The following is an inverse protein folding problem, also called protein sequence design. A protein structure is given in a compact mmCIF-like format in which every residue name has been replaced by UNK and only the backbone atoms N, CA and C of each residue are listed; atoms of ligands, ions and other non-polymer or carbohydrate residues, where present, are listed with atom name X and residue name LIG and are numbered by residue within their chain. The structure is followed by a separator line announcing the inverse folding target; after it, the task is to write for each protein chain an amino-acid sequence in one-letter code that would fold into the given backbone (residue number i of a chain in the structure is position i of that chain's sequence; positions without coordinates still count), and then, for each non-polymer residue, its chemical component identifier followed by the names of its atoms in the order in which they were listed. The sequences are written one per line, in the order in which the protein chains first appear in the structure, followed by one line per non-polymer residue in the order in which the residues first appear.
data_IF_614053473590
#
_entry.id   IF_614053473590
#
_cell.length_a   1.000
_cell.length_b   1.000
_cell.length_c   1.000
_cell.angle_alpha   90.00
_cell.angle_beta   90.00
_cell.angle_gamma   90.00
#
_symmetry.space_group_name_H-M   'P 1'
#
loop_
_entity.id
_entity.type
_entity.pdbx_description
1 polymer ?
#
# COMPACT_ATOMS: atom_id res chain seq x y z
N UNK A 1 -3.09 15.75 -17.83
CA UNK A 1 -2.55 15.78 -16.56
C UNK A 1 -1.51 14.57 -16.49
N UNK A 2 -0.02 14.69 -16.91
CA UNK A 2 0.72 13.67 -17.09
C UNK A 2 0.20 12.75 -15.50
N UNK A 3 -0.10 12.01 -15.69
CA UNK A 3 -0.23 11.09 -14.50
C UNK A 3 0.89 10.13 -14.00
N UNK A 4 1.43 11.24 -12.47
CA UNK A 4 2.95 10.83 -12.37
C UNK A 4 2.74 9.85 -11.39
N UNK A 5 3.25 8.67 -11.63
CA UNK A 5 3.47 7.56 -10.92
C UNK A 5 4.39 7.70 -9.82
N UNK A 6 3.32 7.56 -8.35
CA UNK A 6 3.95 8.03 -7.44
C UNK A 6 4.88 6.86 -7.12
N UNK A 7 6.24 7.24 -6.61
CA UNK A 7 7.32 6.75 -6.08
C UNK A 7 7.42 6.23 -4.61
N UNK A 8 7.01 7.25 -3.95
CA UNK A 8 6.83 6.77 -2.32
C UNK A 8 5.75 7.03 -1.71
N UNK A 9 5.57 6.42 -0.26
CA UNK A 9 4.49 6.39 0.35
C UNK A 9 4.20 8.29 0.50
N UNK A 10 4.73 9.14 0.79
CA UNK A 10 4.36 10.56 0.66
C UNK A 10 4.16 11.17 -0.33
N UNK A 11 4.79 11.22 -1.66
CA UNK A 11 3.37 11.09 -2.72
C UNK A 11 2.94 10.64 -3.14
N UNK A 12 2.38 9.63 -3.06
CA UNK A 12 1.13 8.89 -2.84
C UNK A 12 0.05 9.06 -1.73
N UNK A 13 0.16 9.41 -0.92
CA UNK A 13 -0.67 10.09 0.13
C UNK A 13 -0.83 11.81 -0.12
N UNK A 14 -0.35 12.39 -0.70
CA UNK A 14 -0.52 14.18 -1.08
C UNK A 14 -1.22 13.72 -2.58
N UNK A 15 -1.57 12.85 -3.49
CA UNK A 15 -1.91 12.65 -4.49
C UNK A 15 -3.38 12.35 -3.95
N UNK A 16 -3.58 11.05 -3.37
CA UNK A 16 -5.41 10.41 -2.99
C UNK A 16 -5.51 12.11 -2.48
N UNK A 17 -5.13 12.68 -1.30
CA UNK A 17 -5.57 13.78 -0.67
C UNK A 17 -5.76 14.61 -1.95
N UNK A 18 -5.51 15.02 -3.32
CA UNK A 18 -5.91 16.12 -4.22
C UNK A 18 -5.63 17.07 -3.86
N UNK A 19 -4.44 17.10 -3.16
CA UNK A 19 -3.03 18.41 -2.74
C UNK A 19 -2.46 18.67 -3.03
N UNK A 20 -1.67 19.71 -3.21
CA UNK A 20 -0.67 20.38 -3.84
C UNK A 20 0.61 20.08 -2.91
N UNK A 21 1.88 19.84 -3.70
CA UNK A 21 2.85 20.48 -2.40
C UNK A 21 2.46 22.02 -1.78
N UNK A 22 2.40 22.51 -2.11
CA UNK A 22 2.05 24.00 -2.02
C UNK A 22 1.06 23.75 -1.20
N UNK A 23 -0.29 23.08 -1.33
CA UNK A 23 -1.18 23.46 -0.51
C UNK A 23 -0.67 22.98 1.62
N UNK A 24 -0.41 21.58 0.90
CA UNK A 24 -0.18 20.81 2.45
C UNK A 24 1.32 21.48 2.80
N UNK A 25 1.96 22.10 2.23
CA UNK A 25 3.41 22.95 2.65
C UNK A 25 2.25 24.24 3.65
N UNK A 26 1.33 24.56 3.07
CA UNK A 26 0.77 26.31 3.84
C UNK A 26 -0.13 25.46 4.73
N UNK A 27 -0.47 24.90 5.10
CA UNK A 27 -1.30 23.83 6.23
C UNK A 27 0.32 23.16 7.26
N UNK A 28 0.53 22.77 6.92
CA UNK A 28 1.88 22.15 8.06
C UNK A 28 3.04 23.09 7.96
N UNK A 29 3.16 24.59 7.65
CA UNK A 29 4.27 25.32 7.43
C UNK A 29 5.57 24.39 7.48
N UNK A 30 5.80 24.00 5.69
CA UNK A 30 6.64 23.15 5.48
C UNK A 30 6.33 23.33 3.88
N UNK A 31 7.82 23.70 3.63
CA UNK A 31 8.34 24.26 2.60
C UNK A 31 8.11 23.54 1.20
N UNK A 32 7.35 23.65 0.01
CA UNK A 32 7.55 22.65 -1.13
C UNK A 32 9.25 22.39 -1.39
N UNK A 33 10.13 22.78 -1.06
CA UNK A 33 11.52 22.20 -1.02
C UNK A 33 12.22 21.30 -0.38
N UNK A 34 11.45 21.29 1.11
CA UNK A 34 11.61 20.62 1.92
C UNK A 34 10.68 19.25 1.51
N UNK A 35 9.53 19.29 0.69
CA UNK A 35 8.60 17.92 0.32
C UNK A 35 9.63 17.05 -0.75
N UNK A 36 9.84 18.00 -1.31
CA UNK A 36 10.83 17.71 -1.82
C UNK A 36 12.06 16.74 -1.58
N UNK A 37 12.92 17.19 -0.92
CA UNK A 37 14.15 17.06 -0.69
C UNK A 37 13.81 15.28 0.48
N UNK A 38 12.60 15.27 0.68
CA UNK A 38 12.20 14.14 1.65
C UNK A 38 11.76 13.24 0.48
N UNK A 39 10.77 13.09 -0.50
CA UNK A 39 10.77 12.63 -1.43
C UNK A 39 12.01 12.24 -2.44
N UNK A 40 12.98 12.76 -2.38
CA UNK A 40 14.03 12.96 -2.92
C UNK A 40 14.76 11.69 -2.38
N UNK A 41 14.81 11.24 -0.91
CA UNK A 41 15.28 10.75 0.38
C UNK A 41 16.67 11.64 0.35
N UNK A 42 16.91 12.95 0.21
CA UNK A 42 18.38 13.99 0.06
C UNK A 42 18.41 14.20 1.79
N UNK A 43 17.53 14.01 3.11
CA UNK A 43 17.48 14.52 4.01
C UNK A 43 16.23 13.34 4.44
N UNK A 44 16.20 13.02 5.67
CA UNK A 44 15.11 12.52 6.77
C UNK A 44 14.41 13.06 6.86
N UNK A 45 13.24 13.07 7.35
CA UNK A 45 12.05 13.78 8.01
C UNK A 45 12.34 13.84 9.32
N UNK A 46 12.68 14.97 9.83
CA UNK A 46 12.59 15.21 11.22
C UNK A 46 11.40 14.62 12.21
N UNK A 47 11.56 14.07 13.19
CA UNK A 47 10.75 13.58 14.02
C UNK A 47 9.22 14.49 14.16
N UNK A 48 9.43 15.85 14.80
CA UNK A 48 8.41 16.83 14.83
C UNK A 48 7.54 17.24 13.55
N UNK A 49 8.36 17.18 12.39
CA UNK A 49 7.41 17.28 11.24
C UNK A 49 7.09 15.46 10.80
N UNK A 50 7.77 14.72 11.51
CA UNK A 50 7.03 13.64 10.83
C UNK A 50 5.82 13.25 11.44
N UNK A 51 5.57 13.55 13.11
CA UNK A 51 4.41 13.53 13.78
C UNK A 51 3.26 14.47 12.98
N UNK A 52 3.51 15.51 12.80
CA UNK A 52 3.02 16.37 12.01
C UNK A 52 2.47 15.43 10.44
N UNK A 53 2.99 15.30 10.12
CA UNK A 53 2.49 14.79 8.50
C UNK A 53 1.83 13.49 9.38
N UNK A 54 2.11 12.67 9.73
CA UNK A 54 1.42 11.33 10.07
C UNK A 54 0.03 11.59 10.87
N UNK A 55 -0.14 12.56 11.30
CA UNK A 55 -1.54 13.34 12.22
C UNK A 55 -2.04 13.51 11.21
N UNK A 56 -1.52 14.48 9.97
CA UNK A 56 -2.22 15.03 9.06
C UNK A 56 -2.72 14.09 8.07
N UNK A 57 -2.23 13.18 7.59
CA UNK A 57 -2.54 11.75 7.35
C UNK A 57 -3.33 10.40 7.88
N UNK A 58 -3.46 10.94 9.30
CA UNK A 58 -4.00 9.76 9.95
C UNK A 58 -3.52 8.57 9.39
N UNK A 59 -1.90 8.15 9.28
CA UNK A 59 -1.15 7.23 8.97
C UNK A 59 -0.50 7.56 10.49
N UNK A 60 0.17 6.11 10.83
CA UNK A 60 1.50 5.96 11.67
C UNK A 60 2.68 6.21 10.98
N UNK A 61 3.43 7.03 11.70
CA UNK A 61 4.93 7.68 11.25
C UNK A 61 5.70 6.45 10.80
N UNK A 62 5.43 5.19 10.69
CA UNK A 62 6.40 3.93 10.56
C UNK A 62 5.71 3.87 9.27
N UNK A 63 4.75 4.12 8.71
CA UNK A 63 3.86 3.91 7.63
C UNK A 63 4.91 4.98 6.25
N UNK A 64 5.09 6.20 6.94
CA UNK A 64 5.75 7.21 6.25
C UNK A 64 7.51 6.87 5.98
N UNK A 65 8.22 6.55 6.61
CA UNK A 65 9.16 6.29 6.97
C UNK A 65 10.21 5.16 7.60
N UNK A 66 11.12 4.60 6.90
CA UNK A 66 12.11 3.90 7.74
C UNK A 66 12.41 4.63 8.95
N UNK A 67 13.25 3.13 9.46
CA UNK A 67 14.40 2.89 11.18
C UNK A 67 15.37 4.36 10.72
N UNK A 68 15.60 4.82 9.81
CA UNK A 68 16.57 5.98 9.41
C UNK A 68 16.11 7.57 9.21
N UNK A 69 14.19 7.07 9.19
CA UNK A 69 13.57 8.57 8.95
C UNK A 69 13.66 8.87 7.57
N UNK A 70 14.04 8.39 6.44
CA UNK A 70 13.88 8.44 5.09
C UNK A 70 12.52 7.84 4.59
N UNK A 71 11.81 8.64 3.92
CA UNK A 71 10.79 8.37 3.00
C UNK A 71 10.16 6.89 2.67
N UNK A 72 9.67 6.20 3.29
CA UNK A 72 9.02 4.81 2.65
C UNK A 72 9.02 4.92 0.90
N UNK A 73 9.83 3.78 0.31
CA UNK A 73 9.34 4.00 -1.00
C UNK A 73 7.86 3.04 -1.43
N UNK A 74 6.94 3.04 -2.55
CA UNK A 74 5.82 2.72 -2.24
C UNK A 74 5.88 1.89 -3.29
N UNK A 75 5.78 0.78 -2.58
CA UNK A 75 5.57 -0.81 -2.82
C UNK A 75 4.12 -1.09 -3.07
N UNK A 76 4.08 -2.29 -3.77
CA UNK A 76 2.56 -2.51 -4.20
C UNK A 76 1.72 -3.04 -2.79
N UNK A 77 1.94 -3.42 -1.93
CA UNK A 77 1.80 -3.67 -1.09
C UNK A 77 1.17 -2.82 0.17
N UNK A 78 2.06 -1.33 -0.11
CA UNK A 78 2.61 -0.18 0.72
C UNK A 78 0.68 0.14 -0.08
N UNK A 79 0.85 0.37 -1.02
CA UNK A 79 -0.29 1.13 -1.77
C UNK A 79 -1.60 0.60 -1.56
N UNK A 80 -2.06 -0.95 -0.95
CA UNK A 80 -3.23 -1.52 -0.96
C UNK A 80 -3.33 -0.70 0.20
N UNK A 81 -2.22 -1.32 1.22
CA UNK A 81 -2.74 -0.84 2.77
C UNK A 81 -3.30 0.72 2.74
N UNK A 82 -2.37 1.62 1.93
CA UNK A 82 -2.80 2.98 2.09
C UNK A 82 -4.59 3.26 1.62
N UNK A 83 -4.76 2.10 0.53
CA UNK A 83 -5.63 2.59 0.14
C UNK A 83 -6.93 1.91 1.52
N UNK A 84 -7.03 0.79 1.97
CA UNK A 84 -7.45 0.42 3.17
C UNK A 84 -7.81 1.20 4.27
N UNK A 85 -6.80 1.96 4.48
CA UNK A 85 -6.79 2.85 5.70
C UNK A 85 -8.05 3.91 4.91
N UNK A 86 -7.62 4.44 4.02
CA UNK A 86 -8.86 5.69 3.46
C UNK A 86 -10.07 5.18 3.45
N UNK A 87 -10.03 4.08 2.97
CA UNK A 87 -11.44 3.28 3.19
C UNK A 87 -12.51 3.12 4.14
N UNK A 88 -11.35 2.72 5.31
CA UNK A 88 -11.80 2.68 6.67
C UNK A 88 -12.32 3.92 7.27
N UNK A 89 -11.32 5.09 6.97
CA UNK A 89 -11.58 6.28 7.33
C UNK A 89 -12.65 7.23 6.71
N UNK A 90 -13.03 7.03 5.07
CA UNK A 90 -14.34 7.02 4.75
C UNK A 90 -15.41 6.69 5.15
N UNK A 91 -15.45 5.08 5.33
CA UNK A 91 -16.52 4.38 6.23
C UNK A 91 -16.89 5.08 7.20
N UNK A 92 -15.84 5.05 8.29
CA UNK A 92 -16.13 5.58 10.13
C UNK A 92 -16.82 6.80 9.60
N UNK A 93 -16.13 8.08 8.59
CA UNK A 93 -17.01 9.62 8.48
C UNK A 93 -18.41 9.41 7.89
N UNK A 94 -18.96 8.28 6.75
CA UNK A 94 -19.88 8.81 6.18
C UNK A 94 -21.26 7.82 7.39
N UNK A 95 -20.21 7.17 8.56
CA UNK A 95 -21.20 6.49 9.83
C UNK A 95 -21.69 7.47 10.97
N UNK A 96 -20.38 8.21 10.85
CA UNK A 96 -20.29 9.44 11.98
C UNK A 96 -21.81 10.86 11.40
N UNK A 97 -21.64 10.51 10.38
CA UNK A 97 -22.81 11.50 9.63
C UNK A 97 -23.75 11.11 9.61
N UNK A 98 -24.11 10.04 10.17
CA UNK A 98 -25.48 8.99 10.05
C UNK A 98 -26.31 8.88 8.77
N UNK A 99 -25.06 8.67 7.65
CA UNK A 99 -25.19 7.96 6.56
C UNK A 99 -25.98 6.64 6.12
N UNK A 100 -26.79 6.93 5.01
CA UNK A 100 -27.52 5.93 5.02
C UNK A 100 -26.90 4.11 4.52
N UNK A 101 -27.04 3.21 4.56
CA UNK A 101 -26.62 1.96 4.43
C UNK A 101 -25.97 1.99 2.69
N UNK A 102 -26.30 2.66 1.96
CA UNK A 102 -26.53 2.61 0.69
C UNK A 102 -24.73 3.31 0.22
N UNK A 103 -24.56 4.57 0.63
CA UNK A 103 -23.55 5.45 0.69
C UNK A 103 -22.32 4.70 0.95
N UNK A 104 -22.70 3.65 2.34
CA UNK A 104 -21.47 3.22 2.54
C UNK A 104 -20.81 1.96 1.98
N UNK A 105 -21.60 0.88 1.48
CA UNK A 105 -21.83 -0.28 0.71
C UNK A 105 -21.16 -0.47 -0.15
N UNK A 106 -20.76 0.32 -1.32
CA UNK A 106 -19.92 1.17 -2.36
C UNK A 106 -17.90 0.69 -1.77
N UNK A 107 -17.90 1.32 -0.52
CA UNK A 107 -16.97 1.44 0.15
C UNK A 107 -16.26 0.10 1.13
N UNK A 108 -17.17 -0.78 1.52
CA UNK A 108 -17.10 -2.15 2.16
C UNK A 108 -16.64 -3.16 0.80
N UNK A 109 -17.89 -3.21 -0.23
CA UNK A 109 -17.30 -3.60 -1.17
C UNK A 109 -15.74 -3.62 -2.29
N UNK A 110 -15.28 -2.18 -1.88
CA UNK A 110 -14.00 -1.69 -2.50
C UNK A 110 -12.64 -2.45 -1.61
N UNK A 111 -13.41 -1.84 -0.25
CA UNK A 111 -12.28 -2.93 1.24
C UNK A 111 -12.36 -4.42 0.82
N UNK A 112 -13.41 -4.97 0.87
CA UNK A 112 -13.39 -6.60 0.22
C UNK A 112 -12.38 -7.01 -1.25
N UNK A 113 -12.75 -6.02 -2.22
CA UNK A 113 -11.77 -6.39 -3.17
C UNK A 113 -10.00 -5.81 -2.90
N UNK A 114 -10.04 -5.19 -1.99
CA UNK A 114 -8.45 -4.75 -1.57
C UNK A 114 -7.70 -5.59 -1.10
N UNK A 115 -8.22 -6.12 0.23
CA UNK A 115 -8.26 -7.60 1.31
C UNK A 115 -7.57 -8.44 0.52
N UNK A 116 -8.60 -9.05 -0.77
CA UNK A 116 -8.59 -9.82 -1.50
C UNK A 116 -6.80 -9.55 -2.76
N UNK A 117 -6.65 -8.44 -2.99
CA UNK A 117 -5.93 -8.25 -3.50
C UNK A 117 -4.68 -7.74 -2.45
N UNK A 118 -4.79 -7.66 -1.08
CA UNK A 118 -3.72 -7.88 -0.42
C UNK A 118 -3.13 -9.31 -0.05
N UNK A 119 -4.13 -10.09 -0.23
CA UNK A 119 -3.92 -11.82 -0.10
C UNK A 119 -3.07 -12.18 -0.82
N UNK A 120 -3.29 -11.53 -2.53
CA UNK A 120 -2.96 -12.35 -3.48
C UNK A 120 -1.30 -11.51 -3.45
N UNK A 121 -1.01 -10.23 -3.20
CA UNK A 121 0.20 -9.60 -3.59
C UNK A 121 1.22 -9.86 -2.02
N UNK A 122 0.58 -10.75 -0.64
CA UNK A 122 1.39 -11.26 -0.06
C UNK A 122 2.01 -12.84 -0.74
N UNK A 123 1.14 -13.28 -1.33
CA UNK A 123 1.45 -14.69 -1.92
C UNK A 123 2.62 -14.10 -2.88
N UNK A 124 2.42 -13.34 -3.98
CA UNK A 124 3.49 -12.77 -4.78
C UNK A 124 4.71 -12.80 -4.15
N UNK A 125 4.61 -11.81 -3.11
CA UNK A 125 6.19 -10.98 -2.50
C UNK A 125 7.05 -12.61 -2.03
N UNK A 126 6.19 -13.42 -1.60
CA UNK A 126 6.39 -14.89 -0.43
C UNK A 126 7.41 -15.43 -1.78
N UNK A 127 6.41 -15.66 -2.51
CA UNK A 127 6.93 -16.79 -3.72
C UNK A 127 8.33 -16.02 -4.52
N UNK A 128 8.33 -14.84 -4.66
CA UNK A 128 9.22 -13.73 -4.91
C UNK A 128 10.48 -14.25 -4.43
N UNK A 129 10.95 -13.99 -2.65
CA UNK A 129 11.52 -14.33 -1.80
C UNK A 129 12.05 -15.84 -1.53
N UNK A 130 11.37 -16.72 -2.15
CA UNK A 130 11.54 -17.76 -2.39
C UNK A 130 12.97 -18.10 -3.68
N UNK A 131 12.07 -18.04 -4.61
CA UNK A 131 12.36 -17.96 -6.03
C UNK A 131 14.11 -16.79 -6.01
N UNK A 132 14.59 -15.46 -4.98
CA UNK A 132 15.28 -15.38 -4.69
C UNK A 132 16.98 -16.37 -4.11
N UNK A 133 16.31 -16.97 -3.55
CA UNK A 133 16.96 -18.18 -2.89
C UNK A 133 18.23 -18.81 -4.29
N UNK A 134 17.98 -18.81 -5.35
CA UNK A 134 18.63 -19.29 -6.17
C UNK A 134 18.65 -21.25 -6.10
N UNK A 135 17.85 -21.68 -5.72
CA UNK A 135 17.93 -23.10 -5.67
C UNK A 135 17.48 -23.58 -6.76
N UNK A 136 18.09 -24.21 -7.96
CA UNK A 136 17.22 -24.72 -9.03
C UNK A 136 16.07 -25.70 -8.77
N UNK A 137 16.28 -26.77 -7.97
CA UNK A 137 15.65 -27.61 -7.37
C UNK A 137 13.73 -26.97 -6.81
N UNK A 138 14.05 -25.12 -6.26
CA UNK A 138 12.93 -24.92 -6.14
C UNK A 138 12.24 -24.22 -7.16
N UNK A 139 13.31 -24.02 -8.08
CA UNK A 139 12.69 -23.43 -9.35
C UNK A 139 11.57 -24.45 -10.24
N UNK A 140 12.34 -25.96 -9.93
CA UNK A 140 11.41 -26.72 -10.62
C UNK A 140 10.49 -27.17 -10.19
N UNK A 141 10.39 -27.10 -8.63
CA UNK A 141 9.30 -27.10 -7.96
C UNK A 141 7.89 -26.34 -8.36
N UNK A 142 8.39 -25.23 -9.02
CA UNK A 142 7.74 -24.07 -8.55
C UNK A 142 6.63 -24.22 -10.50
N UNK A 143 7.55 -24.31 -11.22
CA UNK A 143 7.34 -24.50 -12.72
C UNK A 143 6.55 -25.91 -12.59
N UNK A 144 6.55 -26.60 -11.45
CA UNK A 144 5.57 -28.02 -12.11
C UNK A 144 4.06 -27.61 -11.63
N UNK A 145 4.19 -27.22 -10.13
CA UNK A 145 3.00 -26.78 -10.20
C UNK A 145 2.10 -25.66 -10.42
N UNK A 146 3.03 -24.78 -11.27
CA UNK A 146 2.26 -24.06 -12.45
C UNK A 146 1.56 -24.30 -13.35
N UNK A 147 2.49 -25.57 -14.11
CA UNK A 147 1.86 -26.28 -15.63
C UNK A 147 0.75 -27.14 -14.93
N UNK A 148 0.10 -27.72 -13.41
CA UNK A 148 -0.63 -28.65 -13.08
C UNK A 148 -2.21 -27.49 -12.99
N UNK A 149 -1.48 -26.53 -12.67
CA UNK A 149 -2.59 -25.17 -12.29
C UNK A 149 -3.32 -24.87 -13.39
N UNK A 150 -2.19 -24.66 -14.81
CA UNK A 150 -2.36 -24.12 -16.09
C UNK A 150 -3.59 -25.42 -17.03
N UNK A 151 -2.83 -26.52 -17.06
CA UNK A 151 -4.19 -27.51 -16.89
C UNK A 151 -5.23 -27.84 -16.53
N UNK A 152 -5.78 -26.75 -15.43
CA UNK A 152 -6.94 -26.94 -14.69
C UNK A 152 -6.84 -27.94 -13.84
N UNK A 153 -5.74 -28.55 -13.43
CA UNK A 153 -5.87 -30.18 -12.29
C UNK A 153 -6.12 -29.18 -10.89
N UNK A 154 -6.69 -28.15 -10.77
CA UNK A 154 -6.67 -27.66 -9.36
C UNK A 154 -7.77 -28.86 -8.33
N UNK A 155 -8.71 -29.62 -8.91
CA UNK A 155 -9.22 -30.66 -7.69
C UNK A 155 -8.32 -31.75 -7.64
N UNK A 156 -7.55 -31.84 -8.50
CA UNK A 156 -6.42 -32.83 -7.42
C UNK A 156 -4.79 -32.20 -6.38
N UNK A 157 -5.19 -30.66 -6.96
CA UNK A 157 -4.10 -30.52 -6.66
C UNK A 157 -4.62 -30.08 -4.80
N UNK A 158 -5.70 -29.99 -5.50
CA UNK A 158 -6.74 -29.83 -3.85
C UNK A 158 -6.77 -30.87 -2.91
N UNK A 159 -6.92 -32.11 -3.40
CA UNK A 159 -7.27 -33.24 -2.90
C UNK A 159 -5.75 -33.96 -2.00
N UNK A 160 -4.61 -33.31 -2.89
CA UNK A 160 -3.08 -33.43 -2.06
C UNK A 160 -2.83 -32.92 -0.63
N UNK A 161 -3.71 -31.61 -0.68
CA UNK A 161 -3.36 -30.46 0.40
C UNK A 161 -4.63 -30.99 1.58
N UNK A 162 -5.65 -32.06 1.22
CA UNK A 162 -6.14 -32.41 2.58
C UNK A 162 -5.87 -33.89 3.13
N UNK A 163 -4.68 -34.47 3.00
CA UNK A 163 -3.89 -35.53 3.62
C UNK A 163 -2.57 -34.63 4.19
#
# INVERSE_FOLDING_TARGET
MKSHIAKTVLEYLVMINEQSYSGIGRELNITPQQFSDWIKKRRPIPKERLQVLANYFGVKETVLVDEQYYVNPLSSIAKIELHLLLVDQKVAELEAQGREDEDIEPYLTKKKELEREKKNQIRLNRMAAILEQDDERVGDIVDLIMDELDSGRINELTNKLMK
#
